data_IF_813686966652
#
_entry.id   IF_813686966652
#
_cell.length_a   1.000
_cell.length_b   1.000
_cell.length_c   1.000
_cell.angle_alpha   90.00
_cell.angle_beta   90.00
_cell.angle_gamma   90.00
#
_symmetry.space_group_name_H-M   'P 1'
#
loop_
_entity.id
_entity.type
_entity.pdbx_description
1 polymer ?
#
# COMPACT_ATOMS: atom_id res chain seq x y z
N UNK A 1 0.49 -15.18 4.94
CA UNK A 1 1.01 -14.64 3.00
C UNK A 1 -0.20 -15.39 2.19
N UNK A 2 -1.04 -14.27 1.20
CA UNK A 2 -1.89 -14.86 0.35
C UNK A 2 -1.34 -15.64 -0.65
N UNK A 3 -2.29 -17.07 -0.63
CA UNK A 3 -1.59 -18.24 -1.61
C UNK A 3 -2.90 -18.01 -3.16
N UNK A 4 -4.08 -18.12 -2.61
CA UNK A 4 -4.71 -18.35 -3.91
C UNK A 4 -6.14 -16.68 -3.49
N UNK A 5 -6.05 -16.81 -4.70
CA UNK A 5 -7.38 -15.85 -4.71
C UNK A 5 -8.72 -16.20 -5.83
N UNK A 6 -9.80 -16.61 -5.75
CA UNK A 6 -11.06 -17.10 -6.50
C UNK A 6 -12.20 -16.03 -6.19
N UNK A 7 -12.08 -15.32 -7.49
CA UNK A 7 -13.23 -14.11 -7.61
C UNK A 7 -14.85 -14.88 -8.75
N UNK A 8 -15.48 -14.68 -8.12
CA UNK A 8 -17.03 -15.10 -9.01
C UNK A 8 -17.47 -14.03 -8.93
N UNK A 9 -18.22 -13.79 -9.90
CA UNK A 9 -19.58 -12.51 -10.54
C UNK A 9 -18.91 -11.04 -9.79
N UNK A 10 -17.98 -10.79 -10.09
CA UNK A 10 -17.71 -9.23 -9.78
C UNK A 10 -16.83 -8.12 -10.56
N UNK A 11 -17.88 -7.49 -10.99
CA UNK A 11 -17.14 -6.56 -11.92
C UNK A 11 -16.79 -7.15 -13.28
N UNK A 12 -15.57 -7.25 -14.04
CA UNK A 12 -15.64 -7.64 -15.38
C UNK A 12 -15.20 -9.23 -15.41
N UNK A 13 -15.05 -10.03 -14.10
CA UNK A 13 -14.58 -11.08 -13.69
C UNK A 13 -15.97 -12.22 -13.48
N UNK A 14 -16.27 -13.09 -14.66
CA UNK A 14 -17.09 -14.27 -14.23
C UNK A 14 -16.89 -14.92 -13.39
N UNK A 15 -15.66 -15.54 -13.64
CA UNK A 15 -14.95 -16.43 -12.71
C UNK A 15 -13.11 -15.83 -12.91
N UNK A 16 -12.27 -16.35 -12.27
CA UNK A 16 -11.01 -16.17 -12.09
C UNK A 16 -10.47 -16.78 -10.85
N UNK A 17 -9.54 -17.46 -10.81
CA UNK A 17 -8.55 -17.67 -10.07
C UNK A 17 -7.48 -17.91 -10.25
N UNK A 18 -6.83 -16.99 -9.24
CA UNK A 18 -5.49 -15.94 -9.04
C UNK A 18 -4.50 -16.99 -7.85
N UNK A 19 -3.51 -17.19 -8.45
CA UNK A 19 -2.25 -17.55 -7.44
C UNK A 19 -1.16 -17.10 -7.20
N UNK A 20 -0.97 -16.17 -6.07
CA UNK A 20 -0.05 -15.18 -5.66
C UNK A 20 0.86 -15.67 -4.78
N UNK A 21 1.99 -15.30 -5.24
CA UNK A 21 3.25 -15.39 -4.17
C UNK A 21 3.93 -14.60 -3.45
N UNK A 22 4.92 -14.11 -2.83
CA UNK A 22 5.23 -13.02 -2.32
C UNK A 22 5.84 -11.79 -2.60
N UNK A 23 5.85 -12.17 -3.86
CA UNK A 23 5.57 -11.06 -4.30
C UNK A 23 4.77 -11.41 -5.75
N UNK A 24 3.72 -9.97 -5.75
CA UNK A 24 3.32 -10.38 -7.10
C UNK A 24 2.68 -9.23 -7.96
N UNK A 25 3.04 -9.22 -9.21
CA UNK A 25 2.81 -8.04 -10.40
C UNK A 25 1.57 -8.46 -11.12
N UNK A 26 1.01 -7.28 -10.48
CA UNK A 26 -0.47 -7.32 -11.55
C UNK A 26 -0.12 -5.99 -12.78
N UNK A 27 0.38 -6.76 -13.68
CA UNK A 27 0.20 -5.76 -14.74
C UNK A 27 -0.76 -6.30 -16.46
N UNK A 28 -1.04 -5.03 -17.23
CA UNK A 28 -1.52 -5.34 -18.50
C UNK A 28 -2.59 -3.78 -18.42
N UNK A 29 -3.36 -3.66 -19.68
CA UNK A 29 -4.25 -2.54 -20.15
C UNK A 29 -4.48 -1.80 -19.22
N UNK A 30 -5.45 -0.63 -19.46
CA UNK A 30 -6.43 -0.05 -17.83
C UNK A 30 -7.68 -0.94 -18.65
N UNK A 31 -8.30 -0.67 -17.12
CA UNK A 31 -9.90 -1.09 -17.26
C UNK A 31 -9.66 -2.38 -17.21
N UNK A 32 -8.69 -3.48 -17.72
CA UNK A 32 -8.76 -4.74 -17.49
C UNK A 32 -8.83 -5.76 -16.09
N UNK A 33 -9.09 -5.60 -15.32
CA UNK A 33 -9.80 -5.33 -13.57
C UNK A 33 -8.66 -5.72 -12.66
N UNK A 34 -7.27 -4.57 -12.70
CA UNK A 34 -6.43 -5.15 -11.90
C UNK A 34 -6.88 -4.64 -10.57
N UNK A 35 -7.20 -3.59 -10.50
CA UNK A 35 -7.91 -2.99 -9.59
C UNK A 35 -8.76 -3.70 -8.91
N UNK A 36 -9.71 -4.46 -9.89
CA UNK A 36 -10.93 -5.20 -9.21
C UNK A 36 -10.54 -6.35 -8.35
N UNK A 37 -9.06 -6.95 -8.28
CA UNK A 37 -8.29 -7.71 -7.64
C UNK A 37 -7.77 -7.17 -6.61
N UNK A 38 -7.21 -5.91 -6.58
CA UNK A 38 -7.24 -5.93 -5.28
C UNK A 38 -8.16 -4.88 -3.88
N UNK A 39 -9.51 -4.65 -4.87
CA UNK A 39 -10.85 -4.88 -4.24
C UNK A 39 -11.45 -5.63 -4.22
N UNK A 40 -11.00 -7.17 -4.68
CA UNK A 40 -11.75 -8.01 -3.82
C UNK A 40 -11.02 -8.65 -2.66
N UNK A 41 -9.63 -8.27 -2.31
CA UNK A 41 -8.77 -8.51 -1.54
C UNK A 41 -9.22 -7.66 -0.47
N UNK A 42 -9.35 -6.62 -0.49
CA UNK A 42 -10.17 -5.29 0.16
C UNK A 42 -11.63 -6.43 0.92
N UNK A 43 -12.24 -6.46 0.01
CA UNK A 43 -14.10 -7.16 0.38
C UNK A 43 -13.76 -8.07 1.24
N UNK A 44 -12.87 -8.98 1.34
CA UNK A 44 -12.23 -9.93 2.00
C UNK A 44 -12.03 -9.47 3.87
N UNK A 45 -11.09 -8.22 4.02
CA UNK A 45 -10.48 -7.91 5.06
C UNK A 45 -12.01 -6.85 6.05
N UNK A 46 -12.78 -6.10 4.89
CA UNK A 46 -13.43 -5.01 5.23
C UNK A 46 -15.05 -5.95 5.45
N UNK A 47 -15.36 -5.79 6.81
CA UNK A 47 -16.42 -6.18 7.62
C UNK A 47 -17.89 -5.34 7.32
N UNK A 48 -18.80 -6.20 7.51
CA UNK A 48 -19.93 -5.49 7.92
C UNK A 48 -20.71 -6.25 6.44
N UNK A 49 -22.05 -5.85 6.71
CA UNK A 49 -23.53 -5.90 5.89
C UNK A 49 -22.94 -5.57 3.77
N UNK A 50 -22.23 -4.29 3.84
CA UNK A 50 -21.76 -4.10 2.22
C UNK A 50 -20.02 -4.05 2.87
N UNK A 51 -19.37 -5.41 2.20
CA UNK A 51 -17.91 -5.10 1.98
C UNK A 51 -17.03 -4.31 1.26
N UNK A 52 -17.37 -3.97 0.19
CA UNK A 52 -17.49 -2.74 -0.84
C UNK A 52 -17.52 -0.98 -0.33
N UNK A 53 -17.54 -1.10 1.32
CA UNK A 53 -18.16 0.04 2.00
C UNK A 53 -17.17 -0.13 3.13
N UNK A 54 -16.17 0.32 3.20
CA UNK A 54 -15.25 0.51 4.52
C UNK A 54 -14.13 1.28 4.51
N UNK A 55 -13.25 1.20 5.28
CA UNK A 55 -11.88 1.96 5.37
C UNK A 55 -11.12 2.13 4.01
N UNK A 56 -10.75 0.74 3.31
CA UNK A 56 -9.61 0.70 2.43
C UNK A 56 -10.46 1.01 0.87
N UNK A 57 -11.74 0.90 0.95
CA UNK A 57 -12.21 1.34 -0.15
C UNK A 57 -13.97 1.89 0.05
N UNK A 58 -14.92 2.61 -1.23
CA UNK A 58 -16.14 2.81 -0.78
C UNK A 58 -16.36 2.45 -2.47
N UNK A 59 -16.79 1.87 -2.85
CA UNK A 59 -16.93 1.61 -4.49
C UNK A 59 -18.62 1.67 -4.86
N UNK A 60 -19.45 1.76 -3.87
CA UNK A 60 -21.05 1.93 -4.52
C UNK A 60 -21.45 0.31 -3.65
N UNK A 61 -22.90 0.04 -4.67
CA UNK A 61 -23.63 -1.01 -4.20
C UNK A 61 -23.45 -2.23 -4.70
N UNK A 62 -23.59 -3.08 -4.10
CA UNK A 62 -23.05 -4.72 -4.49
C UNK A 62 -24.15 -5.09 -6.05
N UNK A 63 -25.22 -4.55 -6.34
CA UNK A 63 -25.78 -5.08 -7.90
C UNK A 63 -24.92 -3.76 -8.64
N UNK A 64 -24.31 -2.69 -8.72
CA UNK A 64 -23.77 -2.43 -9.36
C UNK A 64 -22.49 -3.04 -9.31
N UNK A 65 -22.19 -4.11 -8.72
CA UNK A 65 -20.57 -4.43 -8.70
C UNK A 65 -21.13 -6.01 -9.42
N UNK A 66 -21.88 -6.22 -9.82
CA UNK A 66 -21.97 -7.38 -9.78
C UNK A 66 -21.47 -7.78 -11.49
N UNK A 67 -20.92 -8.75 -11.96
CA UNK A 67 -20.57 -8.73 -13.36
C UNK A 67 -21.64 -8.81 -14.55
N UNK A 68 -21.56 -7.99 -15.81
CA UNK A 68 -23.12 -7.72 -16.45
C UNK A 68 -23.32 -9.22 -17.13
N UNK A 69 -22.49 -10.34 -17.40
CA UNK A 69 -23.01 -11.55 -17.84
C UNK A 69 -23.53 -12.68 -16.84
N UNK A 70 -23.19 -12.23 -15.87
CA UNK A 70 -23.38 -13.21 -14.95
C UNK A 70 -24.89 -12.54 -14.33
N UNK A 71 -25.01 -11.81 -14.50
CA UNK A 71 -26.17 -10.65 -14.11
C UNK A 71 -26.44 -11.56 -12.28
N UNK A 72 -27.77 -11.43 -11.75
CA UNK A 72 -28.22 -11.05 -10.27
C UNK A 72 -27.66 -12.29 -9.40
N UNK A 73 -26.58 -12.51 -10.06
CA UNK A 73 -26.32 -13.86 -8.58
C UNK A 73 -25.59 -13.17 -7.49
N UNK A 74 -25.17 -14.01 -6.76
CA UNK A 74 -24.35 -13.85 -5.40
C UNK A 74 -22.42 -13.43 -5.94
N UNK A 75 -22.16 -12.61 -5.34
CA UNK A 75 -20.63 -12.54 -5.59
C UNK A 75 -19.75 -13.25 -4.60
N UNK A 76 -19.29 -14.02 -5.05
CA UNK A 76 -18.13 -14.59 -4.31
C UNK A 76 -17.11 -14.63 -4.10
N UNK A 77 -16.24 -14.51 -3.30
CA UNK A 77 -14.63 -14.56 -3.42
C UNK A 77 -14.52 -15.40 -1.83
N UNK A 78 -13.10 -15.90 -2.27
CA UNK A 78 -12.52 -17.37 -1.70
C UNK A 78 -11.01 -16.86 -1.40
N UNK A 79 -10.79 -17.02 -0.34
CA UNK A 79 -9.23 -16.26 -0.08
C UNK A 79 -8.55 -17.63 0.83
N UNK A 80 -7.16 -18.35 0.11
CA UNK A 80 -6.17 -19.01 0.94
C UNK A 80 -5.19 -17.99 1.06
N UNK A 81 -4.75 -18.51 2.70
CA UNK A 81 -3.57 -17.76 2.87
C UNK A 81 -2.92 -18.28 4.11
N UNK A 82 -1.35 -18.19 4.19
CA UNK A 82 -0.73 -18.99 4.94
C UNK A 82 -0.35 -18.09 6.33
N UNK A 83 -0.99 -18.27 7.56
CA UNK A 83 -0.47 -17.69 8.89
C UNK A 83 0.14 -19.03 10.10
N UNK A 84 0.98 -18.68 10.57
CA UNK A 84 1.69 -19.54 11.39
C UNK A 84 2.06 -20.91 11.13
N UNK A 85 2.59 -20.85 9.80
CA UNK A 85 2.29 -22.41 8.76
C UNK A 85 1.29 -23.41 8.61
N UNK A 86 0.05 -22.74 8.94
CA UNK A 86 -1.08 -23.13 8.75
C UNK A 86 -1.96 -22.22 7.57
N UNK A 87 -2.49 -23.13 7.12
CA UNK A 87 -3.17 -22.80 5.56
C UNK A 87 -4.52 -22.43 5.67
N UNK A 88 -5.33 -21.45 5.67
CA UNK A 88 -6.76 -21.22 6.02
C UNK A 88 -7.04 -20.62 4.95
N UNK A 89 -8.34 -20.94 4.86
CA UNK A 89 -9.57 -20.60 3.94
C UNK A 89 -10.85 -19.91 4.32
N UNK A 90 -10.87 -18.31 3.64
CA UNK A 90 -12.20 -17.87 4.00
C UNK A 90 -12.84 -17.74 3.05
N UNK A 91 -14.26 -17.79 2.96
CA UNK A 91 -14.71 -17.44 1.67
C UNK A 91 -15.98 -16.45 2.14
N UNK A 92 -16.16 -15.53 1.25
CA UNK A 92 -17.35 -14.59 1.29
C UNK A 92 -18.39 -14.86 0.33
N UNK A 93 -19.70 -14.57 0.77
CA UNK A 93 -20.48 -14.77 -0.46
C UNK A 93 -21.18 -13.27 0.11
N UNK A 94 -21.57 -12.46 -1.20
CA UNK A 94 -21.99 -11.26 -0.82
C UNK A 94 -23.74 -10.95 -1.49
N UNK A 95 -24.29 -10.92 -1.10
CA UNK A 95 -25.87 -10.11 -1.82
C UNK A 95 -26.17 -9.20 -1.81
N UNK A 96 -27.16 -8.72 -2.32
CA UNK A 96 -27.69 -7.20 -2.43
C UNK A 96 -28.11 -6.44 -0.48
N UNK A 97 -28.40 -7.64 0.21
CA UNK A 97 -28.94 -8.01 1.40
C UNK A 97 -27.83 -8.30 2.57
N UNK A 98 -27.19 -9.20 2.22
CA UNK A 98 -26.23 -9.29 3.54
C UNK A 98 -24.61 -10.00 3.14
N UNK A 99 -24.07 -9.69 3.42
CA UNK A 99 -22.10 -10.73 3.50
C UNK A 99 -22.68 -11.54 4.04
N UNK A 100 -22.35 -12.63 3.80
CA UNK A 100 -21.64 -14.27 5.14
C UNK A 100 -20.13 -14.57 4.75
N UNK A 101 -19.61 -14.66 5.57
CA UNK A 101 -18.57 -14.94 5.40
C UNK A 101 -18.14 -16.42 6.68
N UNK A 102 -17.13 -16.91 6.05
CA UNK A 102 -17.30 -18.66 6.76
C UNK A 102 -16.55 -17.84 8.09
N UNK A 103 -15.42 -17.17 8.05
CA UNK A 103 -14.58 -17.26 9.14
C UNK A 103 -13.92 -15.93 8.86
N UNK A 104 -13.81 -14.91 10.21
CA UNK A 104 -13.33 -13.59 9.82
C UNK A 104 -12.09 -13.73 9.57
N UNK A 105 -11.34 -12.64 8.53
CA UNK A 105 -9.76 -12.57 7.90
C UNK A 105 -9.05 -12.01 9.12
N UNK A 106 -8.23 -12.78 9.86
CA UNK A 106 -7.98 -12.21 11.05
C UNK A 106 -5.63 -12.36 10.73
N UNK A 107 -5.21 -11.73 11.55
CA UNK A 107 -3.66 -11.15 11.56
C UNK A 107 -2.91 -10.92 10.55
N UNK A 108 -3.40 -10.31 9.45
CA UNK A 108 -2.80 -9.89 8.55
C UNK A 108 -3.29 -8.28 8.49
N UNK A 109 -1.93 -7.34 9.03
CA UNK A 109 -2.13 -5.63 8.74
C UNK A 109 -2.19 -5.93 7.21
N UNK A 110 -2.78 -4.41 7.04
CA UNK A 110 -2.23 -4.26 5.19
C UNK A 110 -1.83 -2.90 5.13
N UNK A 111 -0.83 -2.37 4.66
CA UNK A 111 -0.82 -0.96 4.27
C UNK A 111 -0.89 -1.22 2.32
N UNK A 112 -1.72 -0.13 2.46
CA UNK A 112 -1.86 0.55 1.31
C UNK A 112 -1.68 1.60 0.80
N UNK A 113 -0.82 1.55 -0.72
CA UNK A 113 -0.37 2.81 -1.00
C UNK A 113 -1.21 2.74 -2.41
N UNK A 114 -2.67 3.22 -2.18
CA UNK A 114 -3.81 3.73 -3.73
C UNK A 114 -2.85 4.86 -4.58
N UNK A 115 -3.43 4.63 -5.62
CA UNK A 115 -2.94 5.52 -6.78
C UNK A 115 -3.14 7.31 -6.17
N UNK A 116 -3.99 7.31 -5.85
CA UNK A 116 -4.48 8.76 -5.22
C UNK A 116 -3.46 9.16 -3.92
N UNK A 117 -2.09 8.77 -3.94
CA UNK A 117 -1.14 9.08 -2.56
C UNK A 117 -1.60 10.03 -2.61
N UNK A 118 -1.17 10.90 -1.56
CA UNK A 118 -1.28 12.59 -0.69
C UNK A 118 0.07 13.07 -2.03
N UNK A 119 1.07 12.74 -2.28
CA UNK A 119 2.07 13.38 -3.60
C UNK A 119 2.85 14.91 -3.06
N UNK A 120 2.35 15.29 -3.98
CA UNK A 120 3.56 16.95 -3.66
C UNK A 120 2.56 17.74 -2.86
N UNK A 121 2.84 17.98 -1.61
CA UNK A 121 2.29 19.09 -0.25
C UNK A 121 3.67 20.38 0.19
N UNK A 122 3.16 20.81 0.39
CA UNK A 122 4.12 22.04 1.45
C UNK A 122 4.15 21.56 2.86
N UNK A 123 3.72 20.90 3.52
CA UNK A 123 3.75 20.31 4.61
C UNK A 123 2.69 19.16 5.04
N UNK A 124 2.93 17.97 5.49
CA UNK A 124 2.11 16.97 5.66
C UNK A 124 1.21 17.13 7.14
N UNK A 125 0.05 15.93 7.48
CA UNK A 125 -0.23 16.17 8.61
C UNK A 125 0.49 14.86 9.20
N UNK A 126 0.25 14.92 10.66
CA UNK A 126 1.14 13.92 11.92
C UNK A 126 -0.69 13.26 12.12
N UNK A 127 -0.47 11.95 12.41
CA UNK A 127 -1.36 11.43 12.67
C UNK A 127 -1.82 11.62 13.84
N UNK A 128 -2.54 11.43 14.64
CA UNK A 128 -2.91 11.92 16.08
C UNK A 128 -3.85 10.77 16.91
N UNK A 129 -3.54 9.44 16.46
CA UNK A 129 -3.82 8.08 17.35
C UNK A 129 -2.67 8.17 17.88
N UNK A 130 -2.82 6.80 18.97
CA UNK A 130 -1.85 6.13 19.45
C UNK A 130 -0.93 5.53 19.04
N UNK A 131 -0.76 4.75 17.65
CA UNK A 131 0.21 3.93 16.97
C UNK A 131 0.11 4.88 15.50
N UNK A 132 1.74 5.24 15.53
CA UNK A 132 1.10 6.23 14.08
C UNK A 132 1.53 5.03 13.39
N UNK A 133 0.82 5.32 12.05
CA UNK A 133 0.60 4.24 10.63
C UNK A 133 0.63 4.92 9.35
N UNK A 134 0.65 4.01 8.81
CA UNK A 134 1.28 5.28 7.19
C UNK A 134 0.03 5.42 6.63
N UNK A 135 -1.19 5.02 6.73
CA UNK A 135 -2.44 5.43 5.70
C UNK A 135 -2.76 5.29 4.68
N UNK A 136 -4.09 5.34 4.10
CA UNK A 136 -4.67 4.51 2.91
C UNK A 136 -4.00 5.01 1.83
N UNK A 137 -3.72 6.18 2.08
CA UNK A 137 -3.14 7.09 0.78
C UNK A 137 -1.57 7.46 1.20
N UNK A 138 -0.74 6.69 2.03
CA UNK A 138 0.19 7.36 1.98
C UNK A 138 0.49 8.39 3.15
N UNK A 139 -0.94 9.30 3.67
CA UNK A 139 -1.19 10.15 4.68
C UNK A 139 0.01 10.53 5.34
N UNK A 140 0.21 9.35 5.93
CA UNK A 140 0.80 9.80 7.37
C UNK A 140 2.79 9.09 7.06
N UNK A 141 3.01 8.86 6.00
CA UNK A 141 4.34 8.10 5.61
C UNK A 141 5.44 9.06 6.36
N UNK A 142 5.34 10.96 6.00
CA UNK A 142 6.46 11.73 6.48
C UNK A 142 6.21 11.26 8.18
N UNK A 143 4.92 11.60 8.63
CA UNK A 143 4.88 10.95 9.94
C UNK A 143 5.91 10.06 10.47
N UNK A 144 5.20 8.68 9.93
CA UNK A 144 5.99 7.65 10.43
C UNK A 144 7.85 7.86 10.14
N UNK A 145 8.03 8.24 8.81
CA UNK A 145 9.22 8.86 8.87
C UNK A 145 9.75 9.21 9.72
N UNK A 146 9.54 10.49 10.56
CA UNK A 146 9.69 11.39 11.33
C UNK A 146 10.06 10.58 12.68
N UNK A 147 9.21 10.05 13.12
CA UNK A 147 8.64 9.09 14.19
C UNK A 147 9.98 8.00 14.15
N UNK A 148 10.21 7.08 13.37
CA UNK A 148 11.18 6.20 13.26
C UNK A 148 11.87 6.21 12.54
N UNK A 149 12.90 7.68 12.53
CA UNK A 149 13.77 8.29 11.82
C UNK A 149 15.17 7.57 12.19
N UNK A 150 15.48 7.16 13.56
CA UNK A 150 16.70 6.79 14.07
C UNK A 150 16.44 5.05 14.53
N UNK A 151 15.08 4.81 14.43
CA UNK A 151 15.00 3.55 14.76
C UNK A 151 15.72 2.23 14.17
N UNK A 152 16.27 1.19 14.63
CA UNK A 152 17.40 0.34 14.10
C UNK A 152 16.29 -0.44 13.27
N UNK A 153 16.65 -0.83 11.92
CA UNK A 153 16.24 -2.10 11.25
C UNK A 153 16.85 -2.95 11.63
N UNK A 154 16.15 -4.31 11.23
CA UNK A 154 16.62 -5.57 11.66
C UNK A 154 17.85 -5.87 10.14
N UNK A 155 19.10 -6.36 10.72
CA UNK A 155 20.16 -6.87 9.52
C UNK A 155 19.53 -8.11 8.83
N UNK A 156 18.85 -9.21 9.66
CA UNK A 156 18.07 -10.33 8.64
C UNK A 156 16.69 -9.67 8.13
N UNK A 157 16.26 -8.70 7.38
CA UNK A 157 15.30 -7.91 6.63
C UNK A 157 15.61 -7.78 5.49
N UNK A 158 15.37 -8.90 4.63
CA UNK A 158 15.45 -8.49 3.25
C UNK A 158 15.74 -7.13 2.14
N UNK A 159 15.02 -6.29 3.16
CA UNK A 159 14.96 -4.95 2.80
C UNK A 159 15.75 -3.96 3.12
N UNK A 160 16.71 -4.36 4.32
CA UNK A 160 18.45 -3.80 4.47
C UNK A 160 19.24 -4.05 3.62
N UNK A 161 19.63 -3.29 2.78
CA UNK A 161 20.81 -2.90 1.55
C UNK A 161 21.98 -1.98 2.63
N UNK A 162 22.80 -3.33 2.91
CA UNK A 162 24.56 -2.54 2.73
C UNK A 162 24.33 -2.13 3.92
N UNK A 163 25.57 -3.00 4.80
CA UNK A 163 26.20 -2.65 6.11
C UNK A 163 26.93 -1.05 6.31
N UNK A 164 26.88 -0.90 5.10
CA UNK A 164 27.93 0.76 5.06
C UNK A 164 27.22 1.40 5.31
N UNK A 165 25.93 1.78 4.83
CA UNK A 165 24.63 2.65 5.36
C UNK A 165 24.11 2.53 6.27
N UNK A 166 23.49 3.66 6.74
CA UNK A 166 22.81 3.38 8.29
C UNK A 166 21.71 2.72 8.57
N UNK A 167 22.44 1.43 9.65
CA UNK A 167 21.01 0.73 9.49
C UNK A 167 19.98 1.39 10.23
N UNK A 168 19.25 2.43 10.10
CA UNK A 168 18.39 3.39 10.78
C UNK A 168 17.31 3.60 9.79
N UNK A 169 15.98 3.48 10.36
CA UNK A 169 15.20 3.09 9.03
C UNK A 169 14.90 4.78 8.43
N UNK A 170 15.20 5.98 8.49
CA UNK A 170 15.52 6.74 8.13
C UNK A 170 16.91 6.69 7.09
N UNK A 171 17.65 5.91 7.70
CA UNK A 171 19.05 5.65 7.08
C UNK A 171 18.66 4.99 5.72
N UNK A 172 17.55 3.83 5.95
CA UNK A 172 17.65 3.09 4.67
C UNK A 172 16.39 3.61 3.78
N UNK A 173 15.83 4.85 3.85
CA UNK A 173 15.10 5.66 3.56
C UNK A 173 15.85 6.47 2.33
N UNK A 174 16.59 6.97 2.70
CA UNK A 174 17.76 7.98 2.25
C UNK A 174 18.70 7.18 0.85
N UNK A 175 18.89 5.84 1.68
CA UNK A 175 19.99 4.95 0.60
C UNK A 175 19.07 4.38 -0.27
N UNK A 176 18.00 4.10 -0.37
CA UNK A 176 16.76 3.60 -1.47
C UNK A 176 16.52 5.13 -2.09
N UNK A 177 16.36 5.99 -1.62
CA UNK A 177 15.42 6.93 -2.26
C UNK A 177 17.10 7.79 -2.93
N UNK A 178 18.39 7.70 -2.83
CA UNK A 178 19.18 7.85 -3.17
C UNK A 178 19.65 7.06 -4.49
N UNK A 179 19.66 6.01 -4.39
CA UNK A 179 19.71 5.16 -5.45
C UNK A 179 18.96 5.21 -6.41
N UNK A 180 17.82 5.17 -6.42
CA UNK A 180 16.50 5.05 -7.83
C UNK A 180 16.54 6.26 -8.06
N UNK A 181 16.57 7.84 -7.60
CA UNK A 181 16.26 9.21 -7.56
C UNK A 181 17.54 9.82 -7.64
N UNK A 182 18.76 9.61 -6.68
CA UNK A 182 19.56 10.87 -6.44
C UNK A 182 19.58 11.79 -5.56
N UNK A 183 18.16 12.04 -4.43
CA UNK A 183 18.07 12.47 -3.13
C UNK A 183 18.07 11.71 -1.94
N UNK A 184 18.11 12.53 -1.06
CA UNK A 184 17.65 12.35 0.44
C UNK A 184 16.44 13.49 0.70
N UNK A 185 15.99 12.47 1.82
CA UNK A 185 14.87 12.97 2.70
C UNK A 185 15.12 13.43 4.03
N UNK A 186 14.26 14.76 4.47
CA UNK A 186 14.36 15.04 5.79
C UNK A 186 12.84 14.85 6.01
N UNK A 187 12.30 14.25 7.11
CA UNK A 187 11.04 14.87 7.50
C UNK A 187 11.55 15.91 9.10
N UNK A 188 10.49 16.53 9.55
CA UNK A 188 10.62 16.95 10.79
C UNK A 188 9.06 17.59 11.21
N UNK A 189 9.14 17.36 12.50
CA UNK A 189 7.67 18.16 12.88
C UNK A 189 8.07 19.54 13.25
N UNK A 190 6.71 20.43 12.63
CA UNK A 190 6.65 22.09 12.86
C UNK A 190 5.88 21.95 14.64
N UNK A 191 6.51 22.53 15.33
CA UNK A 191 6.42 22.78 16.65
C UNK A 191 5.16 23.22 16.90
N UNK A 192 4.42 22.76 17.81
CA UNK A 192 3.49 23.41 18.16
C UNK A 192 2.03 23.33 16.88
N UNK A 193 2.37 22.16 15.66
CA UNK A 193 1.79 22.34 14.95
C UNK A 193 1.00 20.94 14.80
N UNK A 194 0.11 20.93 13.93
CA UNK A 194 -0.21 19.32 13.55
C UNK A 194 0.75 18.54 12.02
N UNK A 195 1.57 19.66 11.69
CA UNK A 195 1.89 19.15 10.70
C UNK A 195 3.54 18.73 10.22
N UNK A 196 4.15 18.09 9.82
CA UNK A 196 5.17 17.50 9.29
C UNK A 196 5.92 18.48 8.02
N UNK A 197 7.07 19.25 8.18
CA UNK A 197 7.75 19.49 7.47
C UNK A 197 8.62 18.23 6.70
N UNK A 198 9.01 18.40 5.53
CA UNK A 198 9.60 17.61 4.90
C UNK A 198 10.72 18.30 3.34
N UNK A 199 11.76 18.22 3.58
CA UNK A 199 12.84 18.47 2.94
C UNK A 199 13.77 17.66 1.92
N UNK A 200 14.39 17.90 0.88
CA UNK A 200 14.54 17.13 0.19
C UNK A 200 16.43 17.67 -0.37
N UNK A 201 17.47 16.85 -0.65
CA UNK A 201 18.65 17.08 -0.71
C UNK A 201 19.33 16.32 -1.92
N UNK A 202 20.62 16.72 -2.90
CA UNK A 202 21.13 15.62 -3.68
C UNK A 202 22.79 16.52 -3.60
N UNK A 203 23.55 15.97 -4.15
CA UNK A 203 24.62 16.21 -4.41
C UNK A 203 24.90 18.08 -4.97
N UNK A 204 23.88 18.23 -5.86
CA UNK A 204 24.47 19.23 -6.44
C UNK A 204 23.55 20.53 -5.47
N UNK A 205 22.77 20.26 -4.67
CA UNK A 205 21.82 21.03 -3.66
C UNK A 205 21.53 20.30 -2.35
N UNK A 206 22.68 20.52 -1.70
CA UNK A 206 22.83 20.01 -0.40
C UNK A 206 21.96 20.45 0.70
N UNK A 207 21.25 21.71 0.43
CA UNK A 207 20.64 22.26 1.52
C UNK A 207 19.15 21.78 1.05
N UNK A 208 18.22 22.18 1.92
CA UNK A 208 16.68 21.50 2.02
C UNK A 208 16.00 22.24 1.02
N UNK A 209 15.12 21.38 0.06
CA UNK A 209 14.41 21.78 -1.06
C UNK A 209 12.79 21.35 -0.51
N UNK A 210 12.09 22.13 -0.90
CA UNK A 210 10.50 21.81 -0.71
C UNK A 210 10.05 21.10 -1.81
N UNK A 211 9.31 19.89 -1.07
CA UNK A 211 8.81 18.65 -2.27
C UNK A 211 8.29 19.41 -3.79
N UNK A 212 7.43 20.42 -3.75
CA UNK A 212 7.14 21.49 -4.38
C UNK A 212 8.50 22.15 -5.48
N UNK A 213 9.56 21.99 -5.24
CA UNK A 213 11.46 22.23 -6.09
C UNK A 213 11.60 21.15 -6.37
N UNK A 214 10.75 19.59 -6.49
CA UNK A 214 11.75 18.65 -6.64
C UNK A 214 10.79 17.95 -8.05
N UNK A 215 11.18 17.12 -8.25
CA UNK A 215 10.03 16.02 -9.44
C UNK A 215 9.05 15.85 -8.38
N UNK A 216 7.95 15.70 -8.96
CA UNK A 216 6.89 14.98 -8.37
C UNK A 216 7.02 13.36 -7.96
N UNK A 217 7.88 12.61 -8.89
CA UNK A 217 8.16 11.30 -8.69
C UNK A 217 8.85 11.26 -7.12
N UNK A 218 9.66 11.96 -7.15
CA UNK A 218 10.41 11.78 -5.72
C UNK A 218 9.96 11.42 -4.58
N UNK A 219 8.71 12.75 -4.74
CA UNK A 219 7.86 12.33 -3.43
C UNK A 219 7.04 11.09 -4.08
N UNK A 220 6.42 10.72 -4.59
CA UNK A 220 5.03 9.38 -5.09
C UNK A 220 6.60 8.16 -4.41
N UNK A 221 7.82 8.12 -4.89
CA UNK A 221 8.73 7.04 -4.49
C UNK A 221 8.86 7.15 -2.96
N UNK A 222 9.33 8.43 -2.47
CA UNK A 222 10.01 8.52 -0.80
C UNK A 222 8.81 7.49 -0.15
N UNK A 223 7.10 7.89 -0.61
CA UNK A 223 5.91 7.05 0.29
C UNK A 223 6.15 5.89 0.13
N UNK A 224 6.43 5.42 -1.36
CA UNK A 224 6.60 3.86 -1.52
C UNK A 224 7.80 2.82 -0.60
N UNK A 225 9.25 3.37 -0.66
CA UNK A 225 10.09 3.28 0.14
C UNK A 225 10.00 3.25 1.75
N UNK A 226 9.12 4.55 2.19
CA UNK A 226 8.60 4.60 3.59
C UNK A 226 7.24 3.17 3.65
N UNK A 227 6.46 2.87 2.89
CA UNK A 227 5.70 1.76 3.07
C UNK A 227 6.13 0.33 3.16
N UNK A 228 7.28 0.65 2.26
CA UNK A 228 7.77 -0.82 2.09
C UNK A 228 8.41 -1.12 3.28
N UNK A 229 9.59 -0.10 3.57
CA UNK A 229 10.48 -0.17 4.98
C UNK A 229 9.66 -0.51 6.32
N UNK A 230 8.36 -0.22 6.06
CA UNK A 230 7.49 -0.10 7.13
C UNK A 230 6.98 -1.30 7.44
N UNK A 231 7.07 -2.38 6.51
CA UNK A 231 5.68 -3.62 6.39
C UNK A 231 7.48 -4.37 6.81
N UNK A 232 6.60 -5.31 7.97
CA UNK A 232 6.70 -6.28 9.26
C UNK A 232 6.27 -7.31 8.42
N UNK A 233 7.10 -8.85 8.61
CA UNK A 233 6.74 -10.09 8.74
C UNK A 233 5.17 -10.41 8.37
N UNK A 234 4.62 -11.19 7.77
CA UNK A 234 3.23 -11.37 7.63
C UNK A 234 1.84 -10.19 7.26
N UNK A 235 3.11 -9.02 6.72
CA UNK A 235 1.78 -7.36 6.64
C UNK A 235 1.69 -7.88 5.04
N UNK A 236 0.65 -7.18 4.80
CA UNK A 236 0.50 -7.07 2.90
C UNK A 236 0.52 -6.00 2.80
N UNK A 237 1.49 -5.38 2.06
CA UNK A 237 1.71 -4.48 1.63
C UNK A 237 1.02 -4.45 0.19
N UNK A 238 -0.12 -3.41 -0.61
CA UNK A 238 -0.29 -3.20 -1.58
C UNK A 238 -0.08 -2.09 -2.37
N UNK A 239 0.41 -2.00 -3.12
CA UNK A 239 1.00 -0.41 -3.90
C UNK A 239 0.18 -0.45 -5.38
N UNK A 240 -0.65 0.56 -6.06
CA UNK A 240 -1.27 1.05 -6.74
C UNK A 240 -0.29 1.81 -7.98
N UNK A 241 -0.03 1.46 -9.31
CA UNK A 241 0.71 2.36 -9.96
C UNK A 241 1.92 2.79 -9.36
N UNK A 242 2.60 1.75 -9.15
CA UNK A 242 4.46 2.61 -8.75
C UNK A 242 4.61 3.35 -9.64
N UNK A 243 4.79 3.41 -10.71
CA UNK A 243 5.51 3.96 -11.67
C UNK A 243 4.50 5.11 -11.97
N UNK A 244 3.73 5.89 -11.62
CA UNK A 244 3.56 7.20 -11.76
C UNK A 244 4.42 8.07 -11.27
N UNK A 245 4.83 9.13 -12.45
CA UNK A 245 5.42 10.58 -12.27
C UNK A 245 6.87 9.87 -12.41
N UNK A 246 7.27 8.85 -12.69
CA UNK A 246 8.61 8.56 -12.44
C UNK A 246 9.20 8.39 -14.13
N UNK A 247 10.01 8.82 -14.33
CA UNK A 247 10.65 8.99 -15.50
C UNK A 247 11.54 7.19 -15.94
N UNK A 248 11.63 6.43 -17.54
CA UNK A 248 11.78 5.31 -17.34
C UNK A 248 13.05 4.67 -17.00
N UNK A 249 14.22 5.26 -16.69
CA UNK A 249 14.84 5.09 -15.86
C UNK A 249 14.65 4.60 -14.40
N UNK A 250 13.56 5.70 -13.68
CA UNK A 250 13.16 5.36 -12.26
C UNK A 250 12.18 4.30 -12.37
N UNK A 251 11.66 3.94 -13.33
CA UNK A 251 10.70 2.85 -13.89
C UNK A 251 11.44 1.32 -13.46
N UNK A 252 13.02 1.96 -14.15
CA UNK A 252 13.46 -0.08 -13.94
C UNK A 252 14.31 -0.04 -13.21
N UNK A 253 14.47 1.36 -12.49
CA UNK A 253 15.02 0.38 -11.20
C UNK A 253 13.98 0.10 -9.57
N UNK A 254 12.73 0.50 -10.05
CA UNK A 254 11.61 0.07 -8.94
C UNK A 254 11.13 -1.66 -9.23
#
# INVERSE_FOLDING_TARGET
>A
MIKKLEINNFKSFEQVDLELNNFTLLAGKNSMGKTSVIQAIFAMIQNGNNPFRGEYMNIGKVNELQNAITGNGEIKIKLEYEINDSIEVVEKKITKTESITTKSFEGIKVIYCSSDRIGVEDTYRKYLGDEIIIGKNCDYAFHYLNAHDEDRLDEEKDFVYDTESKLTFGGQVDYWLNKIMGYRVKAKEIEKTEFIQVLYSNEKVPFGMRPKNVGTGVTYITEIIIAALACKENDLLIIENPEIHLHPSGQAEL
#
